data_IF_803251163743
#
_entry.id   IF_803251163743
#
_cell.length_a   1.000
_cell.length_b   1.000
_cell.length_c   1.000
_cell.angle_alpha   90.00
_cell.angle_beta   90.00
_cell.angle_gamma   90.00
#
_symmetry.space_group_name_H-M   'P 1'
#
loop_
_entity.id
_entity.type
_entity.pdbx_description
1 polymer ?
#
# COMPACT_ATOMS: atom_id res chain seq x y z
N UNK A 1 21.50 1.22 13.50
CA UNK A 1 20.02 1.65 13.31
C UNK A 1 20.04 1.12 11.58
N UNK A 2 20.51 1.03 10.57
CA UNK A 2 20.52 0.60 9.44
C UNK A 2 21.06 -0.93 9.55
N UNK A 3 21.34 -1.29 10.70
CA UNK A 3 21.40 -3.00 11.14
C UNK A 3 20.06 -3.47 11.32
N UNK A 4 19.34 -3.15 11.68
CA UNK A 4 17.60 -3.74 11.87
C UNK A 4 17.35 -3.85 10.37
N UNK A 5 16.81 -2.69 9.57
CA UNK A 5 16.72 -2.87 8.28
C UNK A 5 16.99 -3.86 7.51
N UNK A 6 18.54 -4.00 7.20
CA UNK A 6 19.31 -5.13 6.87
C UNK A 6 18.50 -6.63 7.31
N UNK A 7 18.51 -6.47 8.78
CA UNK A 7 17.83 -8.00 9.37
C UNK A 7 16.46 -8.34 8.75
N UNK A 8 15.75 -6.84 9.02
CA UNK A 8 14.43 -7.53 8.44
C UNK A 8 14.16 -7.53 6.82
N UNK A 9 15.11 -6.82 6.08
CA UNK A 9 14.97 -7.06 4.53
C UNK A 9 15.50 -8.80 3.97
N UNK A 10 16.17 -9.28 5.22
CA UNK A 10 16.57 -10.59 4.83
C UNK A 10 15.69 -11.36 5.08
N UNK A 11 14.60 -11.25 6.24
CA UNK A 11 13.57 -12.09 6.51
C UNK A 11 12.50 -12.18 5.45
N UNK A 12 12.43 -10.75 4.86
CA UNK A 12 11.73 -10.88 3.66
C UNK A 12 11.84 -10.85 2.28
N UNK A 13 13.08 -11.39 2.03
CA UNK A 13 13.44 -11.75 0.64
C UNK A 13 13.68 -12.76 0.57
N UNK A 14 12.49 -13.82 0.70
CA UNK A 14 12.01 -14.92 0.30
C UNK A 14 10.41 -14.98 0.22
N UNK A 15 9.98 -14.02 0.20
CA UNK A 15 8.31 -13.85 0.58
C UNK A 15 8.30 -13.76 -0.72
N UNK A 16 6.99 -14.76 -1.52
CA UNK A 16 6.79 -14.03 -2.96
C UNK A 16 5.68 -12.62 -2.94
N UNK A 17 5.28 -12.19 -2.25
CA UNK A 17 4.19 -10.92 -2.19
C UNK A 17 5.62 -9.87 -2.49
N UNK A 18 6.85 -10.28 -1.53
CA UNK A 18 7.85 -8.73 -1.96
C UNK A 18 8.96 -9.16 -3.48
N UNK A 19 8.98 -10.81 -3.79
CA UNK A 19 9.51 -10.39 -5.22
C UNK A 19 8.11 -9.77 -6.23
N UNK A 20 7.52 -10.50 -6.19
CA UNK A 20 6.43 -9.76 -7.19
C UNK A 20 5.65 -8.46 -7.14
N UNK A 21 5.80 -7.47 -6.07
CA UNK A 21 6.06 -6.20 -5.87
C UNK A 21 7.66 -5.58 -6.29
N UNK A 22 8.47 -6.32 -6.26
CA UNK A 22 9.89 -5.52 -6.88
C UNK A 22 9.97 -5.87 -8.09
N UNK A 23 9.14 -7.08 -9.32
CA UNK A 23 8.91 -7.38 -9.91
C UNK A 23 8.12 -6.44 -10.98
N UNK A 24 6.93 -6.17 -10.50
CA UNK A 24 5.89 -5.12 -10.71
C UNK A 24 6.25 -3.84 -10.76
N UNK A 25 7.14 -3.28 -9.59
CA UNK A 25 8.06 -1.78 -9.93
C UNK A 25 9.07 -1.76 -11.08
N UNK A 26 9.90 -3.09 -11.07
CA UNK A 26 10.85 -2.82 -11.84
C UNK A 26 10.37 -2.31 -13.56
N UNK A 27 9.16 -3.39 -13.59
CA UNK A 27 8.86 -3.38 -15.02
C UNK A 27 7.84 -2.14 -15.46
N UNK A 28 7.47 -1.19 -14.06
CA UNK A 28 6.75 0.13 -14.09
C UNK A 28 7.94 1.04 -14.51
N UNK A 29 9.25 1.01 -14.15
CA UNK A 29 10.01 1.94 -14.30
C UNK A 29 10.68 1.56 -15.59
N UNK A 30 11.13 0.40 -16.21
CA UNK A 30 11.80 0.34 -17.39
C UNK A 30 10.34 0.39 -18.66
N UNK A 31 9.37 0.67 -18.01
CA UNK A 31 8.23 0.91 -19.54
C UNK A 31 7.96 -0.21 -19.95
N UNK A 32 8.30 -1.32 -19.29
CA UNK A 32 8.53 -2.52 -20.05
C UNK A 32 6.79 -2.66 -20.90
N UNK A 33 6.58 -3.68 -22.00
CA UNK A 33 5.35 -3.69 -22.02
C UNK A 33 3.99 -3.84 -21.43
N UNK A 34 2.74 -3.22 -21.85
CA UNK A 34 1.47 -2.94 -21.28
C UNK A 34 0.88 -4.36 -20.77
N UNK A 35 1.01 -5.87 -21.34
CA UNK A 35 0.96 -6.61 -21.32
C UNK A 35 1.83 -7.47 -20.57
N UNK A 36 2.82 -7.14 -20.21
CA UNK A 36 3.56 -7.74 -18.95
C UNK A 36 3.40 -7.25 -17.65
N UNK A 37 3.51 -6.00 -17.82
CA UNK A 37 2.90 -5.43 -16.68
C UNK A 37 1.19 -6.05 -16.24
N UNK A 38 0.40 -5.78 -17.04
CA UNK A 38 -0.60 -6.57 -16.77
C UNK A 38 -0.57 -8.11 -16.47
N UNK A 39 0.08 -8.96 -16.90
CA UNK A 39 -0.04 -10.43 -15.88
C UNK A 39 0.55 -10.05 -14.87
N UNK A 40 1.68 -9.09 -14.75
CA UNK A 40 2.26 -9.32 -13.43
C UNK A 40 1.18 -8.55 -12.14
N UNK A 41 0.34 -7.90 -12.84
CA UNK A 41 -0.83 -6.87 -11.45
C UNK A 41 -1.44 -8.08 -11.59
N UNK A 42 -2.32 -9.15 -12.39
CA UNK A 42 -3.24 -10.57 -12.53
C UNK A 42 -2.12 -11.40 -11.70
N UNK A 43 -1.15 -11.83 -11.62
CA UNK A 43 -0.86 -12.37 -10.49
C UNK A 43 -0.63 -11.93 -9.08
N UNK A 44 -0.02 -10.94 -9.28
CA UNK A 44 -0.08 -10.21 -7.49
C UNK A 44 -1.78 -10.21 -7.11
N UNK A 45 -2.44 -9.97 -7.76
CA UNK A 45 -4.00 -9.61 -7.54
C UNK A 45 -4.86 -11.00 -6.74
N UNK A 46 -4.27 -11.98 -7.67
CA UNK A 46 -4.65 -13.97 -7.52
C UNK A 46 -4.15 -13.69 -6.08
N UNK A 47 -2.34 -13.80 -5.97
CA UNK A 47 -1.68 -13.50 -4.79
C UNK A 47 -2.52 -13.20 -3.69
N UNK A 48 -2.74 -11.78 -3.88
CA UNK A 48 -3.13 -10.85 -3.00
C UNK A 48 -4.66 -11.47 -2.00
N UNK A 49 -5.28 -11.56 -3.11
CA UNK A 49 -7.32 -11.86 -2.46
C UNK A 49 -7.32 -13.56 -2.79
N UNK A 50 -6.43 -14.57 -2.89
CA UNK A 50 -5.90 -15.75 -1.72
C UNK A 50 -5.78 -15.75 -0.12
N UNK A 51 -4.96 -14.31 0.13
CA UNK A 51 -4.62 -14.43 1.75
C UNK A 51 -5.63 -14.52 2.69
N UNK A 52 -5.46 -14.91 3.71
CA UNK A 52 -6.29 -14.84 4.99
C UNK A 52 -7.11 -13.85 5.64
N UNK A 53 -6.23 -12.83 5.24
CA UNK A 53 -6.40 -11.26 5.53
C UNK A 53 -7.29 -10.60 4.51
N UNK A 54 -7.22 -11.05 3.13
CA UNK A 54 -8.34 -10.42 2.01
C UNK A 54 -9.53 -10.77 2.51
N UNK A 55 -9.62 -12.58 2.09
CA UNK A 55 -10.79 -13.49 2.33
C UNK A 55 -11.56 -12.91 3.75
N UNK A 56 -10.83 -12.56 4.82
CA UNK A 56 -11.72 -11.91 6.17
C UNK A 56 -12.29 -10.85 5.90
N UNK A 57 -11.58 -9.83 5.23
CA UNK A 57 -11.84 -8.39 4.82
C UNK A 57 -13.39 -8.67 3.83
N UNK A 58 -12.94 -9.23 2.93
CA UNK A 58 -14.27 -9.76 1.86
C UNK A 58 -14.86 -9.86 2.91
N UNK A 59 -14.92 -10.89 3.63
CA UNK A 59 -16.36 -11.64 4.40
C UNK A 59 -17.26 -10.52 5.41
N UNK A 60 -16.35 -9.27 5.74
CA UNK A 60 -16.45 -8.16 6.77
C UNK A 60 -17.33 -7.56 5.82
N UNK A 61 -17.13 -7.57 4.59
CA UNK A 61 -17.53 -6.44 3.40
C UNK A 61 -19.38 -6.82 3.24
N UNK A 62 -19.15 -8.22 2.88
CA UNK A 62 -19.98 -8.83 2.86
C UNK A 62 -21.12 -9.13 3.93
N UNK A 63 -20.71 -9.02 5.00
CA UNK A 63 -21.74 -9.50 6.18
C UNK A 63 -22.44 -8.42 6.76
N UNK A 64 -21.52 -6.82 6.58
CA UNK A 64 -22.41 -5.50 6.24
C UNK A 64 -22.89 -5.37 5.30
N UNK A 65 -24.07 -6.10 4.18
CA UNK A 65 -24.33 -5.61 3.06
C UNK A 65 -24.17 -5.11 2.34
N UNK A 66 -23.04 -4.67 2.01
CA UNK A 66 -22.42 -3.42 0.87
C UNK A 66 -22.98 -3.64 -0.11
N UNK A 67 -23.63 -2.71 -0.90
CA UNK A 67 -24.45 -2.58 -2.28
C UNK A 67 -23.56 -3.41 -3.30
N UNK A 68 -22.03 -3.54 -3.49
CA UNK A 68 -21.51 -4.09 -4.60
C UNK A 68 -21.52 -5.68 -4.36
N UNK A 69 -21.88 -5.88 -3.05
CA UNK A 69 -21.32 -7.20 -2.80
C UNK A 69 -22.68 -8.20 -2.22
N UNK A 70 -23.84 -8.51 -3.14
CA UNK A 70 -24.65 -9.16 -2.79
C UNK A 70 -24.34 -10.88 -2.75
N UNK A 71 -23.14 -11.12 -3.27
CA UNK A 71 -22.18 -12.68 -2.98
C UNK A 71 -20.95 -12.18 -2.42
N UNK A 72 -20.54 -13.55 -1.84
CA UNK A 72 -18.75 -13.46 -1.41
C UNK A 72 -17.95 -12.39 -3.14
N UNK A 73 -18.53 -13.57 -3.96
CA UNK A 73 -17.99 -13.35 -5.27
C UNK A 73 -17.84 -12.00 -6.16
N UNK A 74 -19.07 -11.75 -5.54
CA UNK A 74 -19.25 -10.31 -6.15
C UNK A 74 -18.33 -9.24 -5.40
N UNK A 75 -18.18 -9.80 -4.14
CA UNK A 75 -17.40 -8.62 -3.25
C UNK A 75 -15.94 -8.57 -3.53
N UNK A 76 -15.29 -10.09 -4.10
CA UNK A 76 -14.23 -10.35 -4.34
C UNK A 76 -13.80 -9.62 -5.94
N UNK A 77 -14.82 -9.76 -6.74
CA UNK A 77 -14.78 -8.91 -8.30
C UNK A 77 -14.67 -7.27 -7.79
N UNK A 78 -15.34 -6.89 -6.78
CA UNK A 78 -15.63 -5.81 -6.33
C UNK A 78 -13.85 -5.06 -5.97
N UNK A 79 -13.61 -5.74 -4.70
CA UNK A 79 -12.18 -5.37 -4.35
C UNK A 79 -11.11 -5.67 -5.49
N UNK A 80 -10.93 -6.61 -5.90
CA UNK A 80 -9.92 -6.75 -7.48
C UNK A 80 -10.39 -5.80 -8.10
N UNK A 81 -11.44 -5.29 -8.85
CA UNK A 81 -11.72 -3.98 -9.37
C UNK A 81 -11.19 -2.79 -8.55
N UNK A 82 -11.65 -2.58 -7.51
CA UNK A 82 -10.66 -1.19 -6.38
C UNK A 82 -9.31 -0.76 -6.81
N UNK A 83 -8.88 -2.25 -6.79
CA UNK A 83 -7.18 -1.94 -6.46
C UNK A 83 -6.52 -2.69 -7.91
N UNK A 84 -6.88 -3.63 -8.52
CA UNK A 84 -6.13 -4.45 -9.69
C UNK A 84 -6.52 -3.99 -11.34
N UNK A 85 -7.89 -3.09 -11.32
CA UNK A 85 -8.05 -3.10 -12.58
C UNK A 85 -7.55 -1.81 -13.53
N UNK A 86 -7.60 -1.94 -14.08
CA UNK A 86 -6.77 -0.38 -15.25
C UNK A 86 -7.33 0.40 -15.38
N UNK A 87 -7.48 1.88 -15.21
CA UNK A 87 -8.42 2.90 -15.99
C UNK A 87 -8.67 2.89 -16.62
N UNK A 88 -7.56 2.31 -17.80
CA UNK A 88 -7.82 2.78 -19.18
C UNK A 88 -6.87 1.27 -19.72
N UNK A 89 -6.88 0.79 -21.06
CA UNK A 89 -6.38 -0.65 -21.12
C UNK A 89 -4.84 0.19 -21.84
N UNK A 90 -4.87 1.19 -22.04
CA UNK A 90 -3.64 1.97 -22.50
C UNK A 90 -2.65 2.67 -21.81
N UNK A 91 -3.12 2.57 -20.84
CA UNK A 91 -2.05 3.22 -19.34
C UNK A 91 -2.13 1.86 -18.53
N UNK A 92 -1.00 2.39 -17.68
CA UNK A 92 -0.44 1.51 -16.42
C UNK A 92 -0.87 2.32 -14.73
N UNK A 93 -2.11 3.15 -15.31
CA UNK A 93 -2.93 3.56 -14.13
C UNK A 93 -3.66 2.88 -12.98
N UNK A 94 -3.47 1.69 -12.46
CA UNK A 94 -4.19 0.80 -11.27
C UNK A 94 -4.09 1.01 -9.93
N UNK A 95 -5.11 1.15 -9.57
CA UNK A 95 -5.08 1.41 -8.40
C UNK A 95 -3.97 1.04 -7.03
N UNK A 96 -3.48 -0.27 -7.07
CA UNK A 96 -2.41 -0.59 -6.74
C UNK A 96 -1.39 -0.01 -7.53
N UNK A 97 -1.00 0.23 -8.86
CA UNK A 97 -0.35 1.01 -8.80
C UNK A 97 0.01 2.39 -8.53
N UNK A 98 -0.82 2.97 -8.46
CA UNK A 98 -1.17 4.49 -7.32
C UNK A 98 -0.29 4.46 -6.04
N UNK A 99 -0.65 3.07 -5.35
CA UNK A 99 -0.19 3.11 -4.25
C UNK A 99 1.44 2.60 -4.14
N UNK A 100 1.54 1.75 -5.21
CA UNK A 100 3.27 1.29 -5.05
C UNK A 100 4.14 2.35 -6.18
N UNK A 101 3.46 3.17 -6.62
CA UNK A 101 4.42 4.00 -7.90
C UNK A 101 3.37 5.66 -8.26
N UNK A 102 4.34 6.37 -7.99
CA UNK A 102 3.37 7.10 -8.95
C UNK A 102 4.15 7.62 -10.26
N UNK A 103 3.98 7.33 -10.92
CA UNK A 103 4.12 7.84 -12.37
C UNK A 103 5.00 9.43 -12.92
N UNK A 104 4.31 10.45 -11.91
CA UNK A 104 5.09 12.03 -12.21
C UNK A 104 5.55 12.39 -11.51
N UNK A 105 5.84 11.61 -10.30
CA UNK A 105 6.97 12.17 -9.10
C UNK A 105 7.51 11.42 -8.48
N UNK A 106 8.38 10.98 -8.80
CA UNK A 106 10.28 10.29 -8.14
C UNK A 106 10.43 10.96 -7.33
N UNK A 107 9.95 11.80 -6.71
CA UNK A 107 10.10 12.90 -5.40
C UNK A 107 8.65 12.17 -4.85
N UNK A 108 9.30 10.86 -3.72
CA UNK A 108 8.28 10.76 -2.26
C UNK A 108 6.80 11.06 -2.04
N UNK A 109 6.07 11.47 -2.94
CA UNK A 109 5.56 12.66 -2.65
C UNK A 109 4.03 11.70 -2.25
N UNK A 110 4.11 10.65 -2.40
CA UNK A 110 2.49 9.69 -3.21
C UNK A 110 2.48 8.25 -2.66
N UNK A 111 3.32 7.87 -2.48
CA UNK A 111 3.69 6.28 -2.10
C UNK A 111 3.47 5.99 -0.59
N UNK A 112 2.38 5.70 -0.62
CA UNK A 112 2.61 4.86 1.31
C UNK A 112 2.93 3.67 1.39
N UNK A 113 3.18 2.68 0.81
CA UNK A 113 3.94 1.46 0.73
C UNK A 113 5.57 1.50 1.32
N UNK A 114 6.09 1.02 2.53
CA UNK A 114 7.10 0.96 2.47
C UNK A 114 8.09 -0.06 1.54
N UNK A 115 7.79 -0.34 0.94
CA UNK A 115 8.55 -1.37 0.07
C UNK A 115 8.92 -0.59 -1.71
N UNK A 116 8.43 0.48 -1.97
CA UNK A 116 8.20 1.29 -2.68
C UNK A 116 9.17 2.42 -1.93
N UNK A 117 8.69 2.72 -0.99
CA UNK A 117 10.03 3.50 -0.36
C UNK A 117 11.66 3.14 -0.91
N UNK A 118 11.80 1.89 0.17
CA UNK A 118 12.76 1.50 0.36
C UNK A 118 13.82 1.14 -1.56
N UNK A 119 12.66 1.00 -2.31
CA UNK A 119 13.30 0.10 -3.96
C UNK A 119 13.96 1.76 -4.14
N UNK A 120 13.04 2.83 -3.89
CA UNK A 120 13.43 4.28 -4.58
C UNK A 120 14.34 4.86 -3.69
N UNK A 121 14.79 4.52 -2.40
CA UNK A 121 16.13 5.31 -1.32
C UNK A 121 16.70 4.42 -2.13
N UNK A 122 17.07 3.54 -2.44
CA UNK A 122 17.96 2.47 -2.68
C UNK A 122 18.86 2.48 -4.00
N UNK A 123 18.22 3.71 -4.98
CA UNK A 123 17.95 4.59 -5.97
C UNK A 123 18.60 5.56 -6.13
N UNK A 124 18.28 6.49 -5.52
CA UNK A 124 18.58 7.64 -5.10
C UNK A 124 19.74 8.05 -4.18
N UNK A 125 20.49 7.35 -3.85
CA UNK A 125 21.61 7.58 -2.97
C UNK A 125 21.50 8.26 -1.78
N UNK A 126 21.14 9.23 -1.47
CA UNK A 126 20.56 10.43 -1.03
C UNK A 126 20.11 10.11 0.77
N UNK A 127 20.73 9.30 1.53
CA UNK A 127 20.36 9.08 2.76
C UNK A 127 20.88 9.90 3.98
N UNK A 128 21.42 10.79 3.38
CA UNK A 128 22.40 11.44 4.39
C UNK A 128 21.31 12.39 5.41
N UNK A 129 20.71 12.75 4.38
CA UNK A 129 19.44 14.01 5.40
C UNK A 129 18.05 13.64 5.17
N UNK A 130 18.19 12.33 5.25
CA UNK A 130 16.71 11.69 5.82
C UNK A 130 16.55 10.88 7.14
N UNK A 131 15.83 11.59 7.80
CA UNK A 131 15.40 11.60 9.47
C UNK A 131 14.25 10.87 8.92
N UNK A 132 14.59 9.18 10.09
CA UNK A 132 13.14 8.43 10.07
C UNK A 132 13.05 7.99 11.66
N UNK A 133 11.50 8.54 11.87
CA UNK A 133 11.12 8.64 13.41
C UNK A 133 10.35 7.73 13.27
N UNK A 134 10.90 6.12 14.17
CA UNK A 134 10.32 4.76 14.46
C UNK A 134 9.06 5.36 15.49
N UNK A 135 7.77 4.51 15.04
CA UNK A 135 6.35 4.70 15.63
C UNK A 135 6.42 2.94 16.04
N UNK A 136 5.98 2.85 17.20
CA UNK A 136 5.98 2.12 18.11
C UNK A 136 4.55 1.59 18.69
N UNK A 137 3.52 0.46 18.62
CA UNK A 137 3.09 -0.48 19.45
C UNK A 137 3.47 -0.72 20.86
N UNK A 138 2.84 -0.12 22.32
CA UNK A 138 3.10 -0.98 22.93
C UNK A 138 1.65 -2.25 23.22
N UNK A 139 1.98 -3.00 23.71
CA UNK A 139 1.27 -4.00 23.98
C UNK A 139 1.88 -5.13 25.31
N UNK A 140 1.42 -4.38 26.53
CA UNK A 140 2.20 -4.73 27.83
C UNK A 140 4.03 -4.11 27.89
N UNK A 141 4.39 -5.04 27.75
CA UNK A 141 6.17 -4.76 28.01
C UNK A 141 6.62 -5.00 26.48
N UNK A 142 5.75 -5.73 25.59
CA UNK A 142 5.88 -5.55 24.24
C UNK A 142 6.16 -4.17 23.39
N UNK A 143 7.58 -3.88 22.53
CA UNK A 143 7.37 -3.36 21.68
C UNK A 143 7.06 -3.36 20.16
N UNK A 144 6.18 -3.27 19.51
CA UNK A 144 5.77 -3.49 17.97
C UNK A 144 5.73 -2.48 17.14
N UNK A 145 7.08 -2.46 16.08
CA UNK A 145 6.99 -1.51 15.04
C UNK A 145 6.08 -1.43 14.33
N UNK A 146 5.13 -0.36 14.29
CA UNK A 146 4.01 -0.23 13.00
C UNK A 146 4.06 0.86 12.12
N UNK A 147 5.32 1.22 12.44
CA UNK A 147 5.13 2.23 11.12
C UNK A 147 6.50 3.28 11.50
N UNK A 148 6.79 4.08 10.63
CA UNK A 148 8.04 5.26 10.40
C UNK A 148 7.31 6.35 10.03
N UNK A 149 7.63 7.08 10.30
CA UNK A 149 7.40 8.56 10.02
C UNK A 149 8.92 9.67 9.16
N UNK A 150 9.10 9.76 8.00
CA UNK A 150 9.64 10.08 7.63
C UNK A 150 9.88 11.62 6.94
N UNK A 151 11.20 12.17 7.50
CA UNK A 151 11.16 13.54 6.82
C UNK A 151 12.66 13.68 6.56
N UNK A 152 12.95 15.03 5.58
CA UNK A 152 14.29 15.35 5.14
C UNK A 152 14.66 16.84 6.25
N UNK A 153 16.04 16.55 6.68
CA UNK A 153 16.51 17.58 7.42
C UNK A 153 16.75 18.89 6.99
N UNK A 154 16.63 19.22 6.00
CA UNK A 154 17.33 20.67 5.20
C UNK A 154 15.90 20.90 4.69
N UNK A 155 14.74 20.22 4.36
CA UNK A 155 14.15 20.55 3.32
C UNK A 155 12.50 20.79 3.88
N UNK A 156 12.30 22.08 4.36
CA UNK A 156 11.60 22.40 5.47
C UNK A 156 9.63 22.76 4.23
N UNK A 157 10.23 22.47 3.24
CA UNK A 157 8.99 22.09 2.25
C UNK A 157 8.42 20.43 1.91
N UNK A 158 9.22 19.77 2.74
CA UNK A 158 8.85 18.34 2.55
C UNK A 158 8.19 18.24 3.83
N UNK A 159 7.05 17.80 3.57
CA UNK A 159 6.35 17.83 5.03
C UNK A 159 6.58 16.08 5.07
N UNK A 160 6.55 15.89 6.83
CA UNK A 160 7.00 14.23 6.96
C UNK A 160 5.51 13.31 6.25
N UNK A 161 5.66 12.27 6.11
CA UNK A 161 5.33 11.38 5.83
C UNK A 161 5.28 10.08 6.78
N UNK A 162 4.05 9.55 6.57
CA UNK A 162 3.83 8.37 7.76
C UNK A 162 3.65 7.40 6.96
N UNK A 163 3.91 6.21 7.20
CA UNK A 163 3.62 5.15 6.40
C UNK A 163 3.88 3.55 7.67
N UNK A 164 3.07 2.74 6.92
CA UNK A 164 3.42 1.14 8.13
C UNK A 164 4.44 0.85 7.75
N UNK A 165 5.20 -0.04 8.48
CA UNK A 165 6.41 -0.40 8.34
C UNK A 165 6.97 -1.95 8.61
N UNK A 166 6.95 -2.65 7.57
CA UNK A 166 7.24 -4.26 7.67
C UNK A 166 5.72 -4.70 7.40
N UNK A 167 4.53 -4.14 7.39
CA UNK A 167 3.25 -5.09 6.70
C UNK A 167 3.81 -4.94 5.55
N UNK A 168 2.39 -6.24 5.16
CA UNK A 168 2.13 -6.64 4.13
C UNK A 168 1.32 -5.82 3.17
N UNK A 169 1.29 -6.11 1.83
CA UNK A 169 0.30 -5.52 1.07
C UNK A 169 -0.89 -5.36 1.43
N UNK A 170 -0.84 -6.89 1.62
CA UNK A 170 -2.90 -7.44 1.72
C UNK A 170 -3.66 -7.11 3.28
N UNK A 171 -2.69 -6.34 4.10
CA UNK A 171 -3.13 -6.02 5.19
C UNK A 171 -3.28 -4.03 5.39
N UNK A 172 -2.33 -3.64 4.65
CA UNK A 172 -2.64 -1.98 3.85
C UNK A 172 -3.80 -2.14 3.28
N UNK A 173 -4.09 -2.61 2.32
CA UNK A 173 -5.07 -2.73 1.08
C UNK A 173 -6.62 -2.81 1.88
N UNK A 174 -6.21 -4.21 3.07
CA UNK A 174 -7.76 -4.46 3.54
C UNK A 174 -8.37 -3.29 4.46
N UNK A 175 -7.36 -2.44 5.17
CA UNK A 175 -7.27 -1.12 6.10
C UNK A 175 -7.96 -0.39 5.01
N UNK A 176 -7.41 0.14 4.64
CA UNK A 176 -8.02 0.75 2.63
C UNK A 176 -9.22 0.87 2.61
N UNK A 177 -9.01 -0.87 2.06
CA UNK A 177 -10.68 -0.91 1.46
C UNK A 177 -11.59 -0.80 2.62
N UNK A 178 -11.93 -1.63 4.07
CA UNK A 178 -12.35 -0.80 4.83
C UNK A 178 -12.79 0.44 5.37
N UNK A 179 -12.17 1.37 4.87
CA UNK A 179 -11.60 3.23 4.97
C UNK A 179 -12.71 3.42 4.03
N UNK A 180 -12.58 2.86 2.71
CA UNK A 180 -13.74 3.06 1.64
C UNK A 180 -14.55 3.04 1.69
N UNK A 181 -15.13 1.72 1.93
CA UNK A 181 -16.16 1.20 1.99
C UNK A 181 -16.92 1.76 3.42
N UNK A 182 -16.54 1.50 4.78
CA UNK A 182 -17.74 1.90 5.72
C UNK A 182 -17.17 3.42 5.82
N UNK A 183 -16.37 4.49 5.26
CA UNK A 183 -15.92 5.53 5.79
C UNK A 183 -15.11 5.83 7.23
N UNK A 184 -15.17 4.53 7.66
CA UNK A 184 -14.54 4.62 9.28
C UNK A 184 -13.10 4.31 8.99
N UNK A 185 -12.07 5.42 9.17
CA UNK A 185 -10.55 5.16 8.58
C UNK A 185 -9.52 5.43 9.96
N UNK A 186 -10.45 5.42 10.70
CA UNK A 186 -9.71 4.74 12.51
C UNK A 186 -9.50 3.71 12.92
N UNK A 187 -8.41 3.25 13.16
CA UNK A 187 -8.00 1.79 13.60
C UNK A 187 -7.84 1.80 14.75
N UNK A 188 -8.11 0.80 15.63
CA UNK A 188 -7.26 0.92 17.11
C UNK A 188 -6.20 -0.72 16.03
N UNK A 189 -5.13 -0.27 16.19
CA UNK A 189 -3.65 -1.48 16.01
C UNK A 189 -3.01 -1.89 17.43
N UNK A 190 -3.07 -2.97 18.12
CA UNK A 190 -2.13 -2.71 19.09
C UNK A 190 -2.19 -1.70 20.36
N UNK A 191 -3.62 -1.47 20.48
CA UNK A 191 -3.82 -0.26 21.46
C UNK A 191 -3.13 1.32 20.76
N UNK A 192 -2.83 1.15 20.02
CA UNK A 192 -2.35 2.41 18.71
C UNK A 192 -3.92 2.91 18.14
N UNK A 193 -4.02 3.98 18.02
CA UNK A 193 -5.04 4.51 16.95
C UNK A 193 -4.41 5.12 15.52
N UNK A 194 -4.95 4.50 14.60
CA UNK A 194 -4.14 4.58 13.30
C UNK A 194 -5.12 5.39 12.75
N UNK A 195 -5.33 6.43 11.93
CA UNK A 195 -6.31 7.01 11.34
C UNK A 195 -5.51 7.31 9.67
N UNK A 196 -6.29 6.57 8.67
CA UNK A 196 -5.92 6.44 7.42
C UNK A 196 -7.01 7.93 6.33
N UNK A 197 -6.12 8.34 5.94
CA UNK A 197 -7.08 9.53 4.49
C UNK A 197 -6.82 8.87 3.48
N UNK A 198 -8.00 8.64 2.59
CA UNK A 198 -7.59 8.26 1.46
C UNK A 198 -8.33 9.84 0.37
N UNK A 199 -8.00 9.83 -0.50
CA UNK A 199 -8.44 10.53 -1.83
C UNK A 199 -8.26 9.17 -3.30
N UNK A 200 -9.59 9.80 -3.70
CA UNK A 200 -10.05 9.21 -4.98
C UNK A 200 -10.64 9.67 -5.81
N UNK A 201 -10.03 9.27 -7.20
CA UNK A 201 -10.88 10.10 -7.95
C UNK A 201 -12.18 9.40 -8.47
N UNK A 202 -12.55 10.11 -9.53
CA UNK A 202 -13.52 9.51 -10.22
C UNK A 202 -12.85 9.85 -11.38
N UNK A 203 -12.88 8.41 -11.89
CA UNK A 203 -12.35 7.83 -13.24
C UNK A 203 -13.58 8.08 -14.26
N UNK A 204 -12.85 8.74 -14.91
CA UNK A 204 -14.51 8.78 -16.13
C UNK A 204 -14.72 8.04 -16.89
N UNK A 205 -14.68 6.58 -16.34
CA UNK A 205 -14.58 5.14 -16.83
C UNK A 205 -15.63 4.55 -15.47
N UNK A 206 -17.15 4.31 -14.48
CA UNK A 206 -17.97 3.86 -14.13
C UNK A 206 -17.57 3.74 -12.07
N UNK A 207 -16.03 3.34 -12.11
CA UNK A 207 -15.64 2.66 -10.82
C UNK A 207 -14.37 4.22 -10.32
N UNK A 208 -14.89 4.29 -8.94
CA UNK A 208 -13.88 5.09 -7.91
C UNK A 208 -12.87 4.34 -7.86
N UNK A 209 -11.57 4.89 -7.66
CA UNK A 209 -10.26 4.64 -7.53
C UNK A 209 -9.43 5.30 -6.27
N UNK A 210 -8.82 4.72 -5.57
CA UNK A 210 -7.94 5.53 -4.58
C UNK A 210 -6.82 5.42 -5.42
N UNK A 211 -6.18 6.90 -4.87
CA UNK A 211 -5.10 7.50 -5.39
C UNK A 211 -4.47 8.07 -4.63
N UNK A 212 -4.70 8.64 -3.40
CA UNK A 212 -3.57 8.78 -2.74
C UNK A 212 -4.14 8.36 -1.25
N UNK A 213 -3.56 7.87 -0.08
CA UNK A 213 -2.98 7.58 1.13
C UNK A 213 -2.63 8.39 2.08
N UNK A 214 -3.40 8.59 2.98
CA UNK A 214 -2.43 9.32 4.58
C UNK A 214 -2.59 8.37 5.26
N UNK A 215 -1.39 7.89 6.22
CA UNK A 215 -1.39 7.52 7.31
C UNK A 215 -1.20 8.82 8.44
N UNK A 216 -1.93 8.55 9.73
CA UNK A 216 -1.81 9.41 11.26
C UNK A 216 -1.47 8.41 12.09
N UNK A 217 -0.78 8.09 12.83
CA UNK A 217 -0.92 7.40 14.50
C UNK A 217 -0.82 8.24 15.21
N UNK A 218 -2.29 8.37 15.93
CA UNK A 218 -2.32 9.53 16.64
C UNK A 218 -2.32 9.28 18.51
#
# INVERSE_FOLDING_TARGET
QLRATNNTFRKYNSNYEFESILKLMNSLINKDSTEEVYLQVSELANYVMSTEVMQAMIAVIFVHGHKNCPTIEDCRKFVTRLWFSPKDWTSYDYGVTSLLFSQNDWKLNKSPHWISFINHNNTLQDFSNLKMDEIFARNGNERTLLGIQVSFSENATFKPKTMFWGTTLQTELALYTLCYVFKTCKFDILGNQVGVKLSVSKSQGKYAMIEKVKINFV
#
